data_IF_995654096985
#
_entry.id   IF_995654096985
#
_cell.length_a   1.000
_cell.length_b   1.000
_cell.length_c   1.000
_cell.angle_alpha   90.00
_cell.angle_beta   90.00
_cell.angle_gamma   90.00
#
_symmetry.space_group_name_H-M   'P 1'
#
loop_
_entity.id
_entity.type
_entity.pdbx_description
1 polymer ?
#
# COMPACT_ATOMS: atom_id res chain seq x y z
N UNK A 1 42.74 -3.51 30.11
CA UNK A 1 41.47 -4.32 31.12
C UNK A 1 39.62 -3.63 30.38
N UNK A 2 39.38 -4.30 29.61
CA UNK A 2 37.71 -4.92 30.65
C UNK A 2 36.78 -4.24 30.29
N UNK A 3 36.04 -4.37 28.94
CA UNK A 3 34.73 -3.86 29.08
C UNK A 3 33.92 -5.20 29.25
N UNK A 4 33.31 -5.26 30.21
CA UNK A 4 32.09 -6.55 30.47
C UNK A 4 30.44 -5.96 31.42
N UNK A 5 29.60 -5.86 30.27
CA UNK A 5 28.56 -6.61 31.02
C UNK A 5 27.66 -6.16 31.97
N UNK A 6 26.55 -6.17 32.41
CA UNK A 6 25.07 -5.74 31.18
C UNK A 6 24.09 -5.49 32.52
N UNK A 7 22.65 -5.22 31.85
CA UNK A 7 21.81 -5.73 32.57
C UNK A 7 20.74 -4.82 34.15
N UNK A 8 20.12 -4.43 34.06
CA UNK A 8 18.24 -4.52 33.64
C UNK A 8 17.47 -3.54 34.06
N UNK A 9 16.10 -2.50 33.75
CA UNK A 9 14.85 -2.07 33.78
C UNK A 9 14.88 -1.50 35.05
N UNK A 10 14.36 -0.41 34.25
CA UNK A 10 13.78 0.21 35.25
C UNK A 10 13.17 2.03 34.68
N UNK A 11 12.20 2.20 33.85
CA UNK A 11 11.72 3.33 33.00
C UNK A 11 10.83 3.41 32.13
N UNK A 12 9.06 2.69 32.85
CA UNK A 12 8.31 2.65 32.25
C UNK A 12 7.20 4.00 32.17
N UNK A 13 6.87 4.44 31.71
CA UNK A 13 6.08 5.43 30.88
C UNK A 13 6.24 7.26 31.03
N UNK A 14 6.46 7.35 29.42
CA UNK A 14 6.05 8.53 29.12
C UNK A 14 5.72 8.24 27.70
N UNK A 15 4.38 7.38 27.08
CA UNK A 15 4.32 7.62 26.01
C UNK A 15 2.93 7.07 25.88
N UNK A 16 1.75 7.71 26.28
CA UNK A 16 0.50 7.76 26.89
C UNK A 16 -0.15 8.81 26.60
N UNK A 17 0.03 9.72 25.79
CA UNK A 17 -1.25 10.90 25.97
C UNK A 17 -0.66 11.81 24.47
N UNK A 18 -1.00 10.98 24.08
CA UNK A 18 -2.09 12.03 22.72
C UNK A 18 -3.69 11.17 21.94
N UNK A 19 -3.73 9.72 22.84
CA UNK A 19 -5.42 9.69 22.56
C UNK A 19 -5.61 10.04 24.00
N UNK A 20 -6.05 10.91 24.12
CA UNK A 20 -6.80 10.73 25.89
C UNK A 20 -7.08 12.14 26.29
N UNK A 21 -6.77 13.08 25.21
CA UNK A 21 -6.94 14.91 25.80
C UNK A 21 -8.29 15.24 25.23
N UNK A 22 -9.81 14.20 25.99
CA UNK A 22 -10.49 15.02 26.18
C UNK A 22 -10.91 14.94 27.86
N UNK A 23 -11.38 16.07 28.39
CA UNK A 23 -11.93 16.09 30.22
C UNK A 23 -10.62 16.11 30.71
N UNK A 24 -10.61 17.88 31.31
CA UNK A 24 -9.90 18.82 32.17
C UNK A 24 -8.74 19.38 32.65
N UNK A 25 -8.84 20.56 31.59
CA UNK A 25 -8.13 21.74 32.01
C UNK A 25 -8.71 23.09 31.86
N UNK A 26 -9.42 22.67 33.82
CA UNK A 26 -10.35 23.92 34.20
C UNK A 26 -9.43 25.01 34.91
N UNK A 27 -9.09 26.14 35.09
CA UNK A 27 -8.54 27.13 35.88
C UNK A 27 -7.06 27.57 35.66
N UNK A 28 -6.70 28.04 33.97
CA UNK A 28 -5.90 29.44 34.38
C UNK A 28 -6.65 30.15 33.23
N UNK A 29 -7.06 31.36 34.14
CA UNK A 29 -7.91 32.55 33.20
C UNK A 29 -6.57 33.41 32.99
N UNK A 30 -6.57 33.53 31.96
CA UNK A 30 -5.82 34.22 30.75
C UNK A 30 -7.08 35.31 29.88
N UNK A 31 -7.32 36.38 30.14
CA UNK A 31 -8.51 36.86 28.99
C UNK A 31 -8.06 36.39 27.32
N UNK A 32 -9.35 36.03 27.28
CA UNK A 32 -9.99 35.50 25.77
C UNK A 32 -9.82 37.10 24.98
N UNK A 33 -8.54 36.88 24.18
CA UNK A 33 -8.69 36.92 22.55
C UNK A 33 -9.15 35.94 22.08
N UNK A 34 -10.17 35.86 21.24
CA UNK A 34 -10.76 34.85 20.23
C UNK A 34 -9.84 34.98 19.47
N UNK A 35 -8.33 34.27 19.24
CA UNK A 35 -7.94 34.29 17.84
C UNK A 35 -8.47 32.97 17.19
N UNK A 36 -9.15 33.88 16.41
CA UNK A 36 -10.02 33.28 14.92
C UNK A 36 -8.91 31.91 14.73
N UNK A 37 -9.31 30.57 14.83
CA UNK A 37 -8.83 29.52 14.01
C UNK A 37 -7.79 30.04 12.72
N UNK A 38 -6.69 30.11 12.98
CA UNK A 38 -6.19 30.14 11.45
C UNK A 38 -7.10 29.41 10.69
N UNK A 39 -7.53 29.91 9.50
CA UNK A 39 -8.55 29.93 8.04
C UNK A 39 -7.16 28.98 7.27
N UNK A 40 -5.71 28.13 7.68
CA UNK A 40 -5.26 27.49 7.09
C UNK A 40 -5.73 26.09 6.09
N UNK A 41 -6.96 25.73 6.28
CA UNK A 41 -7.64 25.17 5.69
C UNK A 41 -7.97 24.98 4.39
N UNK A 42 -8.38 26.28 4.03
CA UNK A 42 -9.48 26.69 3.59
C UNK A 42 -9.07 26.48 1.57
N UNK A 43 -7.59 26.84 1.27
CA UNK A 43 -7.49 27.40 0.05
C UNK A 43 -6.38 26.38 -0.58
N UNK A 44 -6.37 24.72 -0.41
CA UNK A 44 -5.49 23.90 -1.33
C UNK A 44 -6.94 23.29 -1.80
N UNK A 45 -7.01 24.22 -3.30
CA UNK A 45 -7.55 23.27 -4.44
C UNK A 45 -6.62 22.02 -4.45
N UNK A 46 -6.89 20.87 -4.62
CA UNK A 46 -6.90 19.64 -4.46
C UNK A 46 -7.70 19.17 -5.86
N UNK A 47 -6.94 19.16 -6.60
CA UNK A 47 -7.28 18.43 -8.22
C UNK A 47 -8.22 16.75 -8.05
N UNK A 48 -9.08 16.89 -8.57
CA UNK A 48 -9.90 15.62 -8.58
C UNK A 48 -9.13 14.20 -9.19
N UNK A 49 -9.06 12.92 -8.99
CA UNK A 49 -7.89 12.00 -9.46
C UNK A 49 -9.09 11.65 -10.96
N UNK A 50 -8.66 12.05 -11.96
CA UNK A 50 -9.09 11.79 -13.30
C UNK A 50 -9.08 10.04 -13.36
N UNK A 51 -9.98 9.71 -13.95
CA UNK A 51 -10.26 7.66 -14.52
C UNK A 51 -10.15 7.93 -15.94
N UNK A 52 -8.87 7.79 -16.78
CA UNK A 52 -8.90 7.44 -17.97
C UNK A 52 -8.81 5.71 -18.62
N UNK A 53 -9.62 5.51 -19.45
CA UNK A 53 -9.98 4.44 -19.90
C UNK A 53 -9.47 4.19 -21.62
N UNK A 54 -8.34 3.87 -21.76
CA UNK A 54 -7.59 3.35 -22.33
C UNK A 54 -7.98 1.98 -23.20
N UNK A 55 -7.88 1.93 -24.77
CA UNK A 55 -8.37 0.60 -25.09
C UNK A 55 -6.65 -0.27 -25.67
N UNK A 56 -6.15 -1.03 -26.02
CA UNK A 56 -5.04 -2.05 -25.93
C UNK A 56 -5.46 -2.86 -27.09
N UNK A 57 -4.62 -3.34 -28.57
CA UNK A 57 -5.28 -4.22 -29.01
C UNK A 57 -3.90 -5.20 -28.55
N UNK A 58 -4.31 -6.75 -28.46
CA UNK A 58 -3.62 -7.78 -27.93
C UNK A 58 -3.06 -8.53 -29.17
N UNK A 59 -2.22 -8.90 -29.34
CA UNK A 59 -1.91 -10.28 -31.04
C UNK A 59 -1.47 -11.28 -30.23
N UNK A 60 -1.58 -12.21 -30.52
CA UNK A 60 -0.88 -13.76 -30.28
C UNK A 60 0.67 -13.42 -30.19
N UNK A 61 1.29 -12.85 -30.98
CA UNK A 61 2.52 -12.64 -30.46
C UNK A 61 3.35 -11.75 -29.28
N UNK A 62 1.86 -10.84 -28.96
CA UNK A 62 2.71 -10.06 -27.66
C UNK A 62 2.31 -11.19 -26.68
N UNK A 63 1.51 -12.22 -26.36
CA UNK A 63 1.13 -13.23 -25.21
C UNK A 63 2.48 -14.23 -25.38
N UNK A 64 2.82 -14.42 -26.66
CA UNK A 64 3.71 -15.72 -26.95
C UNK A 64 5.00 -15.23 -26.09
N UNK A 65 5.24 -13.79 -26.39
CA UNK A 65 6.49 -13.40 -25.22
C UNK A 65 6.87 -12.89 -23.80
N UNK A 66 5.71 -14.02 -23.01
CA UNK A 66 5.90 -13.52 -21.66
C UNK A 66 5.74 -12.24 -21.19
N UNK A 67 4.82 -10.90 -22.27
CA UNK A 67 5.67 -9.63 -21.81
C UNK A 67 4.11 -9.11 -20.68
N UNK A 68 4.51 -8.77 -19.74
CA UNK A 68 2.79 -8.55 -18.82
C UNK A 68 2.80 -7.31 -19.20
N UNK A 69 1.14 -7.18 -19.38
CA UNK A 69 0.91 -5.77 -20.06
C UNK A 69 -0.04 -5.27 -18.86
N UNK A 70 0.48 -3.89 -18.28
CA UNK A 70 0.18 -3.21 -16.95
C UNK A 70 -1.55 -3.08 -17.49
N UNK A 71 -2.25 -3.63 -16.55
CA UNK A 71 -4.11 -3.65 -16.85
C UNK A 71 -4.04 -2.27 -16.57
N UNK A 72 -3.15 -1.28 -15.53
CA UNK A 72 -3.36 0.07 -15.28
C UNK A 72 -2.57 0.84 -14.56
N UNK A 73 -2.32 2.19 -14.65
CA UNK A 73 -1.13 2.98 -14.14
C UNK A 73 -1.63 4.13 -13.35
N UNK A 74 -1.44 4.48 -12.10
CA UNK A 74 -1.56 5.72 -11.60
C UNK A 74 -0.10 6.75 -11.79
N UNK A 75 -0.75 7.97 -12.72
CA UNK A 75 0.58 8.50 -12.85
C UNK A 75 0.45 10.35 -12.03
N UNK A 76 1.60 9.79 -11.39
CA UNK A 76 1.11 11.03 -9.95
C UNK A 76 1.05 12.34 -10.52
N UNK A 77 1.98 12.74 -11.46
CA UNK A 77 2.35 14.05 -12.31
C UNK A 77 1.24 14.83 -12.05
N UNK A 78 0.11 13.71 -13.47
CA UNK A 78 -1.13 14.11 -13.72
C UNK A 78 -2.48 14.02 -12.89
N UNK A 79 -2.12 13.68 -12.10
CA UNK A 79 -3.66 13.31 -10.95
C UNK A 79 -4.63 12.44 -11.86
N UNK A 80 -3.99 11.07 -12.67
CA UNK A 80 -4.86 10.76 -13.55
C UNK A 80 -4.61 8.59 -13.04
N UNK A 81 -5.46 8.35 -13.06
CA UNK A 81 -5.13 6.72 -13.28
C UNK A 81 -5.73 6.34 -14.45
N UNK A 82 -4.74 5.73 -15.33
CA UNK A 82 -5.04 4.92 -16.42
C UNK A 82 -5.50 3.46 -16.40
N UNK A 83 -7.01 3.13 -16.81
CA UNK A 83 -6.97 1.73 -16.95
C UNK A 83 -6.77 1.22 -18.58
N UNK A 84 -6.36 -0.08 -18.79
CA UNK A 84 -6.22 -0.64 -20.16
C UNK A 84 -7.21 -1.75 -20.21
N UNK A 85 -7.97 -1.68 -20.66
CA UNK A 85 -8.93 -2.27 -21.41
C UNK A 85 -8.36 -3.08 -22.67
N UNK A 86 -8.35 -4.69 -22.75
CA UNK A 86 -7.65 -5.29 -23.98
C UNK A 86 -8.82 -5.78 -24.75
N UNK A 87 -8.58 -5.32 -25.97
CA UNK A 87 -9.34 -6.13 -27.16
C UNK A 87 -8.44 -6.85 -27.72
N UNK A 88 -9.14 -7.83 -28.75
CA UNK A 88 -8.01 -8.54 -29.55
C UNK A 88 -9.15 -8.84 -30.79
N UNK A 89 -8.52 -9.00 -32.40
CA UNK A 89 -9.09 -9.27 -33.41
C UNK A 89 -8.87 -11.22 -33.39
N UNK A 90 -7.59 -11.73 -32.66
CA UNK A 90 -7.34 -13.05 -32.46
C UNK A 90 -8.92 -13.90 -32.28
N UNK A 91 -8.39 -15.34 -33.02
CA UNK A 91 -9.76 -16.13 -32.99
C UNK A 91 -9.37 -17.06 -31.77
N UNK A 92 -8.10 -17.16 -31.06
CA UNK A 92 -7.53 -18.36 -29.97
C UNK A 92 -8.19 -18.31 -29.10
N UNK A 93 -8.63 -18.92 -28.65
CA UNK A 93 -9.67 -18.74 -27.10
C UNK A 93 -8.81 -18.43 -25.70
N UNK A 94 -7.31 -18.81 -25.77
CA UNK A 94 -6.29 -18.11 -24.95
C UNK A 94 -6.17 -16.55 -24.37
N UNK A 95 -6.51 -16.19 -25.94
CA UNK A 95 -5.98 -14.69 -25.64
C UNK A 95 -7.42 -14.25 -25.69
N UNK A 96 -8.76 -14.38 -26.46
CA UNK A 96 -9.79 -14.24 -26.01
C UNK A 96 -9.80 -13.77 -24.38
N UNK A 97 -9.91 -15.38 -23.85
CA UNK A 97 -9.98 -15.32 -22.70
C UNK A 97 -9.17 -14.55 -21.51
N UNK A 98 -7.18 -14.49 -21.79
CA UNK A 98 -6.86 -13.27 -21.51
C UNK A 98 -7.59 -11.92 -21.56
N UNK A 99 -8.06 -11.31 -22.69
CA UNK A 99 -8.65 -10.05 -22.65
C UNK A 99 -9.66 -10.24 -21.95
N UNK A 100 -10.99 -10.96 -21.69
CA UNK A 100 -11.87 -10.99 -20.88
C UNK A 100 -11.54 -10.60 -19.77
N UNK A 101 -10.31 -11.50 -18.90
CA UNK A 101 -10.23 -11.74 -17.91
C UNK A 101 -9.55 -10.41 -17.46
N UNK A 102 -8.72 -9.54 -17.67
CA UNK A 102 -8.33 -8.20 -17.63
C UNK A 102 -9.13 -7.47 -17.25
N UNK A 103 -10.39 -7.08 -18.17
CA UNK A 103 -11.54 -6.58 -18.40
C UNK A 103 -12.05 -6.24 -17.33
N UNK A 104 -12.91 -8.03 -16.79
CA UNK A 104 -14.00 -8.37 -15.44
C UNK A 104 -12.89 -7.87 -14.63
N UNK A 105 -11.29 -7.57 -14.89
CA UNK A 105 -10.50 -7.34 -13.16
C UNK A 105 -10.57 -5.73 -13.16
N UNK A 106 -11.24 -5.07 -14.43
CA UNK A 106 -11.14 -3.62 -14.14
C UNK A 106 -11.41 -2.87 -12.46
N UNK A 107 -12.11 -3.63 -12.38
CA UNK A 107 -12.72 -2.91 -10.79
C UNK A 107 -11.50 -2.98 -9.81
N UNK A 108 -11.30 -4.70 -9.52
CA UNK A 108 -10.00 -4.65 -8.80
C UNK A 108 -8.38 -3.48 -8.68
N UNK A 109 -8.23 -3.78 -10.22
CA UNK A 109 -7.19 -3.11 -10.80
C UNK A 109 -7.45 -1.64 -10.62
N UNK A 110 -8.40 -0.84 -10.76
CA UNK A 110 -9.12 0.35 -10.58
C UNK A 110 -8.51 0.62 -8.77
N UNK A 111 -9.18 -0.06 -7.93
CA UNK A 111 -9.08 -0.40 -6.42
C UNK A 111 -7.74 -0.08 -6.20
N UNK A 112 -6.83 -1.08 -7.21
CA UNK A 112 -5.04 -0.92 -6.74
C UNK A 112 -4.28 0.25 -6.98
N UNK A 113 -5.05 0.67 -8.17
CA UNK A 113 -4.14 2.40 -8.53
C UNK A 113 -4.77 3.44 -7.67
N UNK A 114 -5.91 2.97 -7.12
CA UNK A 114 -6.74 4.09 -6.56
C UNK A 114 -5.90 4.22 -4.95
N UNK A 115 -5.24 3.27 -4.38
CA UNK A 115 -4.23 2.85 -3.20
C UNK A 115 -3.22 3.91 -3.49
N UNK A 116 -2.46 3.29 -4.46
CA UNK A 116 -1.30 3.45 -4.89
C UNK A 116 -1.71 5.60 -5.06
N UNK A 117 -2.59 5.83 -5.18
CA UNK A 117 -2.59 7.52 -5.54
C UNK A 117 -2.95 7.62 -3.65
N UNK A 118 -3.72 6.94 -3.16
CA UNK A 118 -3.90 7.60 -1.81
C UNK A 118 -2.93 7.61 -0.92
N UNK A 119 -1.76 6.81 -1.56
CA UNK A 119 -0.55 6.64 -0.67
C UNK A 119 0.78 7.16 -1.12
N UNK A 120 0.67 8.48 -2.40
CA UNK A 120 1.48 8.74 -2.73
C UNK A 120 2.03 10.28 -1.94
N UNK A 121 1.20 10.67 -0.96
CA UNK A 121 1.56 11.99 -0.52
C UNK A 121 2.24 11.66 0.64
N UNK A 122 2.46 10.90 0.88
CA UNK A 122 2.73 9.85 1.85
C UNK A 122 4.66 9.43 0.78
N UNK A 123 4.89 8.97 -0.14
CA UNK A 123 6.17 9.12 -0.59
C UNK A 123 6.94 9.87 -1.14
N UNK A 124 6.21 11.04 -1.51
CA UNK A 124 6.25 12.07 -2.25
C UNK A 124 7.65 12.72 -2.09
N UNK A 125 8.37 12.98 -0.55
CA UNK A 125 9.59 13.36 -0.27
C UNK A 125 10.51 11.73 0.14
N UNK A 126 10.37 10.72 -0.55
CA UNK A 126 11.04 9.18 -0.45
C UNK A 126 12.21 9.87 -0.44
N UNK A 127 13.29 10.42 -1.45
CA UNK A 127 14.28 11.05 -1.93
C UNK A 127 15.02 11.56 -0.63
N UNK A 128 14.55 12.19 0.32
CA UNK A 128 15.16 12.77 1.53
C UNK A 128 15.96 11.32 2.77
N UNK A 129 15.09 10.15 2.49
CA UNK A 129 15.39 8.87 2.95
C UNK A 129 16.58 8.24 2.85
N UNK A 130 17.11 7.09 3.45
CA UNK A 130 18.37 6.39 3.11
C UNK A 130 17.91 5.72 2.00
N UNK A 131 19.00 4.78 0.90
CA UNK A 131 18.53 4.11 0.05
C UNK A 131 17.74 3.03 0.38
N UNK A 132 18.05 2.12 1.65
CA UNK A 132 17.37 1.11 2.16
C UNK A 132 16.03 1.51 2.53
N UNK A 133 15.43 2.65 3.13
CA UNK A 133 14.75 3.24 3.59
C UNK A 133 13.57 3.52 2.30
N UNK A 134 14.33 4.02 0.82
CA UNK A 134 13.20 3.98 -0.01
C UNK A 134 13.00 3.03 -0.69
N UNK A 135 13.80 2.11 -0.60
CA UNK A 135 13.58 0.56 -1.35
C UNK A 135 12.38 -0.15 -0.50
N UNK A 136 12.83 -0.01 1.21
CA UNK A 136 11.57 -0.80 1.64
C UNK A 136 9.95 0.15 1.68
N UNK A 137 9.78 1.66 1.45
CA UNK A 137 8.91 2.32 0.95
C UNK A 137 8.57 1.92 -0.41
N UNK A 138 8.97 1.86 -1.11
CA UNK A 138 9.06 1.30 -2.67
C UNK A 138 8.06 -0.01 -2.69
N UNK A 139 8.55 -1.27 -1.75
CA UNK A 139 8.00 -2.40 -1.69
C UNK A 139 6.73 -2.72 -1.01
N UNK A 140 6.22 -1.67 0.43
CA UNK A 140 5.50 -1.60 0.99
C UNK A 140 4.13 -0.83 0.06
N UNK A 141 4.53 -0.04 -0.85
CA UNK A 141 3.82 1.08 -1.54
C UNK A 141 3.43 -0.30 -2.97
N UNK A 142 4.39 -1.22 -3.04
CA UNK A 142 3.59 -2.38 -4.37
C UNK A 142 2.94 -3.44 -3.12
N UNK A 143 3.26 -3.68 -2.08
CA UNK A 143 2.37 -4.94 -1.46
C UNK A 143 0.53 -4.52 -0.75
N UNK A 144 0.56 -3.26 -0.42
CA UNK A 144 -0.55 -2.58 -0.15
C UNK A 144 -1.50 -2.53 -1.47
N UNK A 145 -1.58 -2.54 -2.37
CA UNK A 145 -2.29 -2.47 -3.45
C UNK A 145 -3.14 -3.83 -3.88
N UNK A 146 -2.05 -4.71 -3.90
CA UNK A 146 -2.85 -5.95 -3.83
C UNK A 146 -3.87 -6.85 -2.80
N UNK A 147 -3.46 -5.64 -1.21
CA UNK A 147 -4.23 -5.86 0.07
C UNK A 147 -5.63 -5.23 -0.37
N UNK A 148 -5.56 -3.99 -1.00
CA UNK A 148 -6.61 -3.44 -1.54
C UNK A 148 -7.44 -3.98 -2.47
N UNK A 149 -7.19 -5.33 -4.02
CA UNK A 149 -7.80 -5.87 -4.27
C UNK A 149 -8.41 -6.88 -3.09
N UNK A 150 -7.75 -7.51 -2.22
CA UNK A 150 -8.59 -8.67 -1.90
C UNK A 150 -9.81 -8.05 -0.83
N UNK A 151 -9.76 -6.49 -0.35
CA UNK A 151 -10.75 -5.65 0.02
C UNK A 151 -11.68 -5.71 -0.85
N UNK A 152 -11.46 -5.35 -1.74
CA UNK A 152 -12.56 -4.38 -2.70
C UNK A 152 -13.70 -5.95 -3.38
N UNK A 153 -12.64 -7.21 -3.51
CA UNK A 153 -13.05 -8.83 -3.51
C UNK A 153 -14.34 -8.67 -2.87
N UNK A 154 -13.94 -8.74 -1.36
CA UNK A 154 -14.92 -9.12 -0.52
C UNK A 154 -16.29 -7.89 -0.42
N UNK A 155 -15.39 -6.95 -0.20
CA UNK A 155 -16.58 -5.92 -0.56
C UNK A 155 -17.57 -5.89 -1.76
N UNK A 156 -17.20 -6.45 -3.23
CA UNK A 156 -18.04 -6.93 -4.26
C UNK A 156 -18.75 -7.71 -3.87
N UNK A 157 -18.38 -8.99 -3.28
CA UNK A 157 -19.41 -9.63 -2.83
C UNK A 157 -20.46 -9.63 -1.70
N UNK A 158 -19.98 -8.74 -0.67
CA UNK A 158 -21.58 -8.08 -0.02
C UNK A 158 -22.50 -7.05 -0.82
N UNK A 159 -21.96 -5.93 -1.71
CA UNK A 159 -22.54 -5.00 -2.20
C UNK A 159 -23.78 -5.95 -3.38
N UNK A 160 -22.83 -7.35 -3.90
CA UNK A 160 -23.65 -7.89 -5.02
C UNK A 160 -24.35 -9.07 -4.59
N UNK A 161 -24.11 -9.80 -4.10
CA UNK A 161 -24.39 -11.21 -3.29
C UNK A 161 -23.84 -12.30 -4.22
N UNK A 162 -22.97 -11.83 -4.76
CA UNK A 162 -22.16 -12.99 -5.53
C UNK A 162 -20.30 -12.65 -5.74
N UNK A 163 -19.98 -14.01 -5.65
CA UNK A 163 -18.76 -13.67 -5.80
C UNK A 163 -17.99 -12.71 -7.15
N UNK A 164 -16.90 -12.13 -6.85
CA UNK A 164 -15.82 -11.38 -7.96
C UNK A 164 -16.14 -12.19 -9.27
N UNK A 165 -16.32 -12.05 -10.32
CA UNK A 165 -16.33 -12.98 -11.31
C UNK A 165 -15.04 -13.24 -11.91
N UNK A 166 -13.87 -12.81 -11.61
CA UNK A 166 -12.63 -13.01 -12.39
C UNK A 166 -11.64 -12.53 -11.12
N UNK A 167 -11.15 -13.49 -10.45
CA UNK A 167 -10.20 -13.13 -9.52
C UNK A 167 -8.40 -13.91 -9.81
N UNK A 168 -7.71 -12.68 -9.71
CA UNK A 168 -6.14 -12.83 -9.68
C UNK A 168 -5.99 -14.65 -8.84
N UNK A 169 -5.39 -15.03 -8.99
CA UNK A 169 -5.27 -16.55 -8.36
C UNK A 169 -5.34 -15.85 -6.59
N UNK A 170 -4.14 -14.91 -6.42
CA UNK A 170 -4.01 -14.50 -4.56
C UNK A 170 -5.04 -14.33 -4.52
N UNK A 171 -6.48 -13.37 -4.67
CA UNK A 171 -7.56 -12.72 -4.39
C UNK A 171 -8.57 -13.96 -4.71
N UNK A 172 -8.16 -14.83 -5.04
CA UNK A 172 -9.20 -15.86 -5.26
C UNK A 172 -9.08 -16.80 -3.35
N UNK A 173 -7.47 -16.79 -3.68
CA UNK A 173 -7.22 -17.95 -2.10
C UNK A 173 -7.46 -16.99 -1.02
N UNK A 174 -7.18 -16.03 -1.30
CA UNK A 174 -7.35 -15.11 0.08
C UNK A 174 -9.13 -14.92 0.36
N UNK A 175 -9.93 -14.35 -0.16
CA UNK A 175 -11.38 -14.68 -0.36
C UNK A 175 -11.78 -16.00 0.42
N UNK A 176 -11.50 -16.84 -0.37
CA UNK A 176 -11.49 -18.52 0.11
C UNK A 176 -10.84 -18.25 1.79
N UNK A 177 -9.94 -18.10 1.98
CA UNK A 177 -9.59 -17.71 3.95
C UNK A 177 -10.32 -17.17 4.79
N UNK A 178 -10.74 -15.76 3.84
CA UNK A 178 -10.93 -15.09 4.92
C UNK A 178 -12.72 -15.03 5.05
N UNK A 179 -13.94 -16.16 4.02
CA UNK A 179 -14.93 -16.77 4.39
C UNK A 179 -14.81 -17.76 5.12
N UNK A 180 -13.91 -18.40 5.30
CA UNK A 180 -13.65 -19.78 5.63
C UNK A 180 -13.68 -19.08 7.41
N UNK A 181 -12.59 -18.52 7.60
CA UNK A 181 -11.98 -17.16 8.90
C UNK A 181 -13.39 -16.84 9.25
N UNK A 182 -14.35 -15.86 8.29
CA UNK A 182 -15.72 -15.45 8.83
C UNK A 182 -16.81 -16.27 9.09
N UNK A 183 -16.78 -17.38 8.69
CA UNK A 183 -17.79 -18.37 8.77
C UNK A 183 -17.44 -19.32 10.48
N UNK A 184 -16.46 -19.96 10.34
CA UNK A 184 -15.57 -20.71 11.60
C UNK A 184 -15.60 -19.72 12.76
N UNK A 185 -15.65 -18.16 12.54
CA UNK A 185 -15.98 -17.37 13.87
C UNK A 185 -17.09 -16.76 13.64
N UNK A 186 -18.28 -17.25 13.21
CA UNK A 186 -19.53 -16.43 13.04
C UNK A 186 -19.69 -15.04 12.60
N UNK A 187 -18.81 -14.53 12.09
CA UNK A 187 -18.81 -12.80 11.25
C UNK A 187 -20.04 -12.78 10.81
N UNK A 188 -20.46 -11.65 11.29
CA UNK A 188 -21.39 -10.43 10.54
C UNK A 188 -21.00 -10.01 9.32
N UNK A 189 -21.76 -9.60 8.26
CA UNK A 189 -21.76 -9.29 7.01
C UNK A 189 -21.86 -7.80 7.42
N UNK A 190 -21.10 -6.66 6.77
CA UNK A 190 -19.91 -6.72 5.31
C UNK A 190 -18.68 -7.10 7.17
N UNK A 191 -17.78 -7.86 6.22
CA UNK A 191 -16.63 -8.40 7.05
C UNK A 191 -16.19 -7.17 7.52
N UNK A 192 -15.51 -7.08 8.92
CA UNK A 192 -14.44 -6.12 9.31
C UNK A 192 -13.13 -6.64 9.46
N UNK A 193 -12.38 -5.89 8.76
CA UNK A 193 -11.51 -6.25 8.29
C UNK A 193 -10.00 -5.54 9.59
N UNK A 194 -10.46 -5.23 10.21
CA UNK A 194 -9.70 -4.85 11.56
C UNK A 194 -10.05 -6.46 12.84
N UNK A 195 -10.57 -7.65 12.57
CA UNK A 195 -10.74 -8.38 12.90
C UNK A 195 -9.20 -8.95 12.45
N UNK A 196 -8.73 -9.42 13.85
CA UNK A 196 -6.82 -9.74 13.72
C UNK A 196 -6.80 -10.65 12.41
N UNK A 197 -7.82 -11.73 12.43
CA UNK A 197 -7.79 -13.15 11.73
C UNK A 197 -7.61 -12.71 10.32
N UNK A 198 -8.71 -11.73 9.88
CA UNK A 198 -9.01 -10.79 8.48
C UNK A 198 -7.79 -10.63 8.59
N UNK A 199 -7.27 -9.38 8.88
CA UNK A 199 -6.34 -8.38 8.56
C UNK A 199 -5.02 -9.50 8.53
N UNK A 200 -4.94 -10.81 9.32
CA UNK A 200 -3.54 -11.70 8.98
C UNK A 200 -3.63 -12.13 7.38
N UNK A 201 -4.96 -12.69 6.69
CA UNK A 201 -5.04 -12.97 5.89
C UNK A 201 -4.13 -12.08 4.70
N UNK A 202 -5.40 -10.74 4.74
CA UNK A 202 -5.06 -9.76 4.04
C UNK A 202 -3.71 -9.36 3.52
N UNK A 203 -2.94 -9.50 4.67
CA UNK A 203 -1.53 -9.11 5.11
C UNK A 203 -0.76 -10.29 4.45
N UNK A 204 -1.45 -11.46 4.53
CA UNK A 204 -0.14 -12.78 4.49
C UNK A 204 -0.34 -13.08 2.47
N UNK A 205 -1.73 -12.71 2.06
CA UNK A 205 -1.61 -12.72 0.44
C UNK A 205 -0.77 -11.82 -0.52
N UNK A 206 -1.42 -10.70 0.28
CA UNK A 206 -0.38 -9.64 -0.74
C UNK A 206 0.60 -9.26 -0.26
N UNK A 207 1.51 -10.14 0.67
CA UNK A 207 2.95 -9.78 0.89
C UNK A 207 3.61 -11.09 -0.55
N UNK A 208 2.61 -12.55 -0.19
CA UNK A 208 2.77 -13.86 -1.28
C UNK A 208 2.82 -13.23 -2.37
N UNK A 209 1.91 -12.46 -2.97
CA UNK A 209 1.48 -12.06 -4.52
C UNK A 209 2.48 -10.63 -4.81
N UNK A 210 3.07 -9.87 -3.68
CA UNK A 210 4.51 -9.55 -4.26
C UNK A 210 5.59 -10.23 -4.25
N UNK A 211 6.21 -10.95 -3.43
CA UNK A 211 7.10 -11.87 -3.60
C UNK A 211 7.78 -12.88 -4.27
N UNK A 212 6.40 -12.92 -5.06
CA UNK A 212 6.42 -14.05 -6.37
C UNK A 212 6.67 -13.42 -7.29
N UNK A 213 6.15 -12.15 -7.55
CA UNK A 213 5.98 -11.20 -8.85
C UNK A 213 7.30 -10.55 -8.69
N UNK A 214 7.93 -9.79 -7.52
CA UNK A 214 9.33 -9.96 -7.03
C UNK A 214 10.60 -11.12 -7.83
N UNK A 215 10.59 -11.89 -7.54
CA UNK A 215 10.88 -13.32 -8.23
C UNK A 215 10.96 -13.45 -9.81
N UNK A 216 9.85 -13.06 -10.35
CA UNK A 216 9.46 -13.07 -11.59
C UNK A 216 10.36 -12.21 -12.01
N UNK A 217 10.48 -10.65 -11.14
CA UNK A 217 11.44 -9.91 -11.99
C UNK A 217 10.68 -8.46 -12.15
N UNK A 218 9.02 -8.45 -12.22
CA UNK A 218 8.44 -7.58 -12.37
C UNK A 218 8.60 -5.96 -10.98
N UNK A 219 9.24 -6.51 -10.22
CA UNK A 219 9.13 -5.35 -9.22
C UNK A 219 10.58 -5.27 -8.73
N UNK A 220 11.66 -5.64 -9.51
CA UNK A 220 13.36 -5.30 -9.54
C UNK A 220 13.31 -3.95 -9.61
N UNK A 221 12.81 -3.73 -11.13
CA UNK A 221 13.43 -2.06 -11.10
C UNK A 221 12.74 -1.36 -10.73
N UNK A 222 11.32 -1.51 -10.15
CA UNK A 222 10.70 -0.07 -9.17
C UNK A 222 11.35 -0.15 -8.19
N UNK A 223 12.21 -1.34 -7.34
CA UNK A 223 12.71 -0.81 -5.71
C UNK A 223 14.26 -0.79 -6.29
N UNK A 224 15.06 -1.22 -7.36
CA UNK A 224 16.27 -0.80 -7.44
C UNK A 224 16.01 0.82 -8.02
N UNK A 225 15.13 1.06 -9.00
CA UNK A 225 15.48 2.60 -9.15
C UNK A 225 15.00 3.22 -7.75
N UNK A 226 14.01 3.08 -6.89
CA UNK A 226 13.84 3.88 -5.62
C UNK A 226 15.25 3.64 -4.66
N UNK A 227 15.84 2.81 -4.59
CA UNK A 227 17.19 2.64 -4.03
C UNK A 227 18.09 3.59 -4.55
N UNK A 228 18.67 3.50 -5.30
CA UNK A 228 19.37 4.41 -6.46
C UNK A 228 19.09 6.01 -6.28
N UNK A 229 17.97 6.14 -5.70
CA UNK A 229 17.18 7.79 -5.80
C UNK A 229 17.30 8.45 -6.86
N UNK A 230 17.17 7.52 -8.42
CA UNK A 230 16.83 8.00 -9.53
C UNK A 230 15.69 8.90 -9.10
N UNK A 231 16.00 10.59 -9.39
CA UNK A 231 14.95 11.31 -9.55
C UNK A 231 13.77 10.91 -9.94
N UNK A 232 12.69 10.89 -9.86
CA UNK A 232 11.28 11.21 -10.42
C UNK A 232 11.20 12.91 -9.95
N UNK A 233 12.33 13.36 -10.97
CA UNK A 233 12.17 14.81 -11.32
C UNK A 233 10.40 15.29 -11.80
N UNK A 234 9.43 14.27 -11.52
CA UNK A 234 8.27 14.30 -12.24
C UNK A 234 7.98 15.34 -10.65
N UNK A 235 7.28 16.29 -10.83
CA UNK A 235 6.50 16.88 -9.79
C UNK A 235 5.50 16.36 -9.31
N UNK A 236 5.35 15.44 -8.11
CA UNK A 236 4.01 15.02 -7.87
C UNK A 236 2.96 16.08 -7.27
N UNK A 237 1.81 15.66 -8.01
CA UNK A 237 0.49 16.86 -7.72
C UNK A 237 -0.07 16.02 -6.71
N UNK A 238 0.08 16.37 -5.12
CA UNK A 238 -1.39 16.02 -4.14
C UNK A 238 -2.65 16.56 -5.20
N UNK A 239 -3.58 15.01 -4.49
CA UNK A 239 -5.19 14.82 -5.36
C UNK A 239 -6.07 14.80 -3.99
N UNK A 240 -6.86 14.91 -4.28
CA UNK A 240 -8.62 14.80 -3.28
C UNK A 240 -8.29 13.13 -2.96
N UNK A 241 -7.53 12.25 -3.08
CA UNK A 241 -7.44 11.12 -2.15
C UNK A 241 -6.20 11.08 -1.61
N UNK A 242 -5.69 11.85 -2.10
CA UNK A 242 -4.32 11.92 -0.72
C UNK A 242 -4.70 12.51 0.79
N UNK A 243 -4.11 11.89 1.50
CA UNK A 243 -4.42 12.02 3.28
C UNK A 243 -2.80 13.32 3.16
N UNK A 244 -3.38 14.51 3.26
CA UNK A 244 -2.83 15.70 3.77
C UNK A 244 -2.16 15.71 5.58
N UNK A 245 -2.60 14.77 6.36
CA UNK A 245 -2.26 14.97 7.53
C UNK A 245 -1.37 13.72 7.77
N UNK A 246 -1.63 12.74 7.09
CA UNK A 246 -0.93 10.99 7.51
C UNK A 246 0.38 11.36 7.29
N UNK A 247 1.46 12.24 6.27
CA UNK A 247 2.73 12.39 6.43
C UNK A 247 3.35 12.87 7.47
N UNK A 248 2.91 13.23 8.75
CA UNK A 248 3.46 13.92 9.85
C UNK A 248 3.50 12.40 10.74
N UNK A 249 3.04 11.62 9.78
CA UNK A 249 2.80 10.50 11.33
C UNK A 249 3.61 9.10 10.54
N UNK A 250 4.03 9.60 9.33
CA UNK A 250 4.73 7.90 8.53
C UNK A 250 6.04 8.84 8.95
N UNK A 251 6.42 7.59 9.63
CA UNK A 251 8.33 7.03 9.85
C UNK A 251 8.63 6.09 9.81
N UNK A 252 9.03 5.66 8.40
CA UNK A 252 9.44 4.42 8.19
C UNK A 252 10.70 3.90 8.95
N UNK A 253 11.28 4.77 9.16
CA UNK A 253 12.88 4.90 9.56
C UNK A 253 13.04 4.22 11.14
N UNK A 254 11.45 4.01 11.83
CA UNK A 254 11.15 3.94 13.15
C UNK A 254 10.15 2.15 12.72
N UNK A 255 10.27 1.52 11.82
CA UNK A 255 8.91 0.96 11.73
C UNK A 255 7.81 0.80 11.21
N UNK A 256 7.27 2.57 11.54
CA UNK A 256 5.45 3.20 11.68
C UNK A 256 5.23 2.73 10.04
N UNK A 257 4.71 1.78 9.94
CA UNK A 257 3.96 1.26 8.60
C UNK A 257 2.62 1.73 8.73
N UNK A 258 1.54 2.00 9.99
CA UNK A 258 0.53 1.96 9.71
C UNK A 258 -0.12 2.53 9.14
N UNK A 259 0.52 4.31 8.57
CA UNK A 259 -0.11 4.71 7.89
C UNK A 259 -0.64 4.55 5.88
N UNK A 260 0.65 3.72 5.66
CA UNK A 260 0.18 2.69 4.39
C UNK A 260 -0.78 2.00 4.55
N UNK A 261 -0.84 1.37 5.46
CA UNK A 261 -1.77 0.13 5.75
C UNK A 261 -3.16 0.60 6.11
N UNK A 262 -3.49 1.80 5.93
CA UNK A 262 -4.76 2.29 6.42
C UNK A 262 -5.45 2.17 4.94
N UNK A 263 -6.85 1.68 4.96
CA UNK A 263 -7.96 1.55 4.22
C UNK A 263 -8.98 1.82 4.16
N UNK A 264 -9.85 2.00 3.16
CA UNK A 264 -11.45 1.90 3.31
C UNK A 264 -12.04 0.75 2.75
N UNK A 265 -13.02 0.70 3.68
CA UNK A 265 -14.27 -0.69 2.99
C UNK A 265 -15.02 -0.67 3.42
N UNK A 266 -16.36 -1.37 3.06
CA UNK A 266 -17.58 -0.87 2.93
C UNK A 266 -17.86 -0.82 4.69
N UNK A 267 -16.86 -1.57 5.60
CA UNK A 267 -17.34 -1.46 7.05
C UNK A 267 -16.83 -0.38 7.45
N UNK A 268 -15.96 0.68 6.50
CA UNK A 268 -15.85 2.15 7.20
C UNK A 268 -14.06 1.49 7.22
N UNK A 269 -13.18 2.91 7.73
CA UNK A 269 -11.74 2.60 7.86
C UNK A 269 -11.11 1.80 8.71
N UNK A 270 -10.09 0.71 8.05
CA UNK A 270 -9.47 0.05 8.63
C UNK A 270 -8.11 -0.56 8.13
N UNK A 271 -7.25 -0.55 9.40
CA UNK A 271 -5.78 -0.59 9.65
C UNK A 271 -5.41 -1.77 9.65
N UNK A 272 -4.77 -2.26 8.69
CA UNK A 272 -4.35 -3.79 8.79
C UNK A 272 -3.25 -3.64 9.20
N UNK A 273 -2.75 -2.98 9.24
CA UNK A 273 -1.07 -3.07 10.37
C UNK A 273 -1.35 -3.11 11.71
N UNK A 274 -2.35 -2.27 12.61
CA UNK A 274 -2.35 -2.39 13.80
C UNK A 274 -3.37 -4.06 14.02
N UNK A 275 -3.90 -4.65 13.52
CA UNK A 275 -4.75 -5.63 13.82
C UNK A 275 -4.23 -7.13 13.46
N UNK A 276 -3.53 -7.06 12.53
CA UNK A 276 -2.63 -8.02 11.53
C UNK A 276 -1.25 -8.52 12.93
N UNK A 277 -1.55 -9.86 13.33
CA UNK A 277 -0.61 -10.25 13.78
C UNK A 277 0.83 -10.27 13.59
N UNK A 278 1.64 -9.91 15.01
CA UNK A 278 2.80 -9.57 15.17
C UNK A 278 3.50 -10.16 14.30
N UNK A 279 3.48 -11.68 14.46
CA UNK A 279 4.46 -12.95 13.32
C UNK A 279 4.09 -12.51 12.12
N UNK A 280 3.20 -11.97 11.49
CA UNK A 280 3.00 -11.63 9.80
C UNK A 280 3.75 -10.36 9.84
N UNK A 281 3.95 -9.81 10.52
CA UNK A 281 4.62 -8.47 10.45
C UNK A 281 6.03 -8.63 10.08
N UNK A 282 6.49 -9.40 11.61
CA UNK A 282 7.99 -9.12 11.57
C UNK A 282 8.73 -9.71 10.07
N UNK A 283 8.11 -11.08 10.27
CA UNK A 283 7.98 -11.67 9.02
C UNK A 283 8.08 -10.98 7.26
N UNK A 284 7.19 -9.94 7.22
CA UNK A 284 7.33 -8.97 6.28
C UNK A 284 8.39 -8.15 6.20
N UNK A 285 8.90 -7.53 7.50
CA UNK A 285 9.77 -6.46 7.44
C UNK A 285 11.09 -7.69 7.46
N UNK A 286 11.93 -8.73 7.93
CA UNK A 286 12.61 -9.37 7.58
C UNK A 286 12.66 -9.70 6.60
N UNK A 287 11.88 -10.36 5.63
CA UNK A 287 12.15 -10.49 3.86
C UNK A 287 12.02 -9.09 3.11
N UNK A 288 11.56 -7.94 3.79
CA UNK A 288 12.07 -6.72 3.00
C UNK A 288 13.21 -6.57 3.12
N UNK A 289 13.94 -6.81 4.59
CA UNK A 289 15.42 -6.21 5.17
C UNK A 289 16.13 -7.31 4.16
N UNK A 290 16.17 -8.83 4.07
CA UNK A 290 16.50 -9.61 3.10
C UNK A 290 16.95 -9.66 1.85
N UNK A 291 15.64 -8.93 0.77
CA UNK A 291 15.88 -8.60 -0.15
C UNK A 291 16.57 -6.99 -0.36
N UNK A 292 16.33 -6.37 0.22
CA UNK A 292 17.45 -4.86 0.44
C UNK A 292 18.46 -5.44 0.09
N UNK A 293 19.16 -5.91 0.90
CA UNK A 293 20.52 -6.55 1.24
C UNK A 293 20.77 -7.27 -0.37
N UNK A 294 19.89 -8.45 -0.67
CA UNK A 294 20.35 -8.78 -1.82
C UNK A 294 20.51 -7.42 -3.01
N UNK A 295 19.90 -6.17 -3.14
CA UNK A 295 19.80 -5.20 -3.96
C UNK A 295 21.12 -4.42 -3.98
N UNK A 296 20.96 -4.13 -2.40
CA UNK A 296 22.23 -2.60 -2.25
C UNK A 296 23.59 -3.56 -1.79
N UNK A 297 23.31 -4.96 -1.16
CA UNK A 297 24.72 -4.70 -0.38
C UNK A 297 24.46 -5.15 1.30
N UNK A 298 25.17 -6.04 1.53
CA UNK A 298 25.42 -6.29 2.85
C UNK A 298 25.67 -5.28 4.11
N UNK A 299 26.21 -4.09 2.89
CA UNK A 299 26.18 -2.96 3.90
C UNK A 299 25.50 -1.75 3.60
N UNK A 300 23.94 -2.01 3.79
CA UNK A 300 23.12 -0.71 3.82
C UNK A 300 23.52 0.24 5.20
N UNK A 301 24.04 -0.23 5.78
CA UNK A 301 24.07 1.11 6.96
C UNK A 301 25.06 2.09 6.66
N UNK A 302 25.92 1.67 5.74
CA UNK A 302 27.24 2.70 5.81
C UNK A 302 27.55 3.05 3.81
N UNK A 303 26.49 3.95 2.59
CA UNK A 303 27.03 4.65 1.72
C UNK A 303 26.69 5.69 2.00
N UNK A 304 27.73 6.80 3.12
CA UNK A 304 28.20 7.81 2.77
C UNK A 304 29.18 7.93 1.46
N UNK A 305 29.67 6.77 0.71
CA UNK A 305 30.46 7.18 -0.70
C UNK A 305 29.99 5.97 -1.46
N UNK A 306 29.48 6.09 -2.27
CA UNK A 306 29.20 5.15 -3.63
C UNK A 306 29.64 6.53 -4.41
N UNK A 307 30.76 6.58 -4.65
CA UNK A 307 31.02 7.13 -6.10
C UNK A 307 30.32 6.71 -7.33
N UNK A 308 29.00 7.63 -8.03
CA UNK A 308 28.73 7.44 -9.24
C UNK A 308 29.75 6.86 -10.24
N UNK A 309 29.80 5.80 -10.93
CA UNK A 309 30.56 6.14 -12.03
C UNK A 309 29.72 6.11 -13.44
#
# INVERSE_FOLDING_TARGET
MKFKTLYHIGGVFIIGLVIGAGINLANLSHKKTEKKPVNAGKNIVCPTIKIQYDTIEITDDMLGRNRVIPAGVFKPKNGIIKLFYLKTTSTKKHVQNYCKQNNTQSILIRRHELEHARKANLTKNIFMFSPRIRGAIAMQNEIIAPAAEIIAAIDYQYKTGHPFPAYRGFVKDAVVDIINAANAQNMKWPIDFNNPKIATIVMQYSQKRFFDELGRGVYKTTVKNAICGHKTNEAYITNNLCDKNAPMFFRPEFCMWAPMWDFESIHGRTNIWFNADNKIKQDLLNKIDSVLNEFAGQNALFYKNVKIR
#
